data_IF_011411440969
#
_entry.id   IF_011411440969
#
_cell.length_a   1.000
_cell.length_b   1.000
_cell.length_c   1.000
_cell.angle_alpha   90.00
_cell.angle_beta   90.00
_cell.angle_gamma   90.00
#
_symmetry.space_group_name_H-M   'P 1'
#
loop_
_entity.id
_entity.type
_entity.pdbx_description
1 polymer ?
#
# COMPACT_ATOMS: atom_id res chain seq x y z
N UNK A 1 4.29 3.85 -7.53
CA UNK A 1 3.41 2.67 -8.37
C UNK A 1 4.13 2.46 -8.93
N UNK A 2 3.73 1.26 -9.65
CA UNK A 2 3.68 0.50 -11.55
C UNK A 2 2.80 -0.65 -11.84
N UNK A 3 2.50 0.12 -13.15
CA UNK A 3 1.15 -0.39 -13.43
C UNK A 3 2.07 -0.62 -15.12
N UNK A 4 2.15 -1.82 -15.36
CA UNK A 4 2.45 -2.39 -16.46
C UNK A 4 1.26 -3.27 -17.48
N UNK A 5 1.26 -3.44 -18.97
CA UNK A 5 -0.02 -3.73 -19.31
C UNK A 5 0.80 -5.41 -19.80
N UNK A 6 0.60 -6.61 -19.16
CA UNK A 6 1.16 -7.83 -19.95
C UNK A 6 0.86 -8.38 -21.25
N UNK A 7 -0.51 -8.27 -21.02
CA UNK A 7 -1.34 -8.99 -22.29
C UNK A 7 -2.81 -7.85 -22.34
N UNK A 8 -2.74 -7.91 -23.80
CA UNK A 8 -4.61 -7.24 -24.26
C UNK A 8 -4.78 -8.21 -25.38
N UNK A 9 -6.49 -8.85 -25.17
CA UNK A 9 -6.65 -10.05 -26.01
C UNK A 9 -7.93 -9.16 -26.64
N UNK A 10 -8.27 -8.98 -27.88
CA UNK A 10 -9.68 -8.54 -28.63
C UNK A 10 -10.01 -9.87 -29.22
N UNK A 11 -11.38 -10.10 -28.75
CA UNK A 11 -12.08 -11.02 -30.05
C UNK A 11 -12.78 -10.94 -31.44
N UNK A 12 -11.97 -11.39 -32.06
CA UNK A 12 -12.92 -11.04 -33.72
C UNK A 12 -13.74 -11.46 -33.63
N UNK A 13 -14.70 -11.51 -32.85
CA UNK A 13 -16.35 -11.28 -32.58
C UNK A 13 -16.11 -9.53 -32.31
N UNK A 14 -16.90 -8.71 -33.19
CA UNK A 14 -17.31 -7.45 -33.16
C UNK A 14 -17.87 -6.86 -32.05
N UNK A 15 -17.67 -5.70 -31.56
CA UNK A 15 -18.16 -4.65 -30.35
C UNK A 15 -17.84 -5.76 -29.26
N UNK A 16 -16.59 -6.98 -28.56
CA UNK A 16 -16.28 -7.45 -27.63
C UNK A 16 -15.61 -6.86 -26.91
N UNK A 17 -15.71 -5.92 -25.47
CA UNK A 17 -14.73 -5.25 -24.58
C UNK A 17 -13.08 -5.89 -24.70
N UNK A 18 -12.21 -5.79 -24.47
CA UNK A 18 -11.01 -6.24 -24.78
C UNK A 18 -10.65 -7.03 -23.41
N UNK A 19 -9.78 -7.54 -23.23
CA UNK A 19 -9.00 -8.06 -22.06
C UNK A 19 -8.12 -7.66 -21.86
N UNK A 20 -8.02 -7.08 -20.70
CA UNK A 20 -6.45 -6.94 -20.16
C UNK A 20 -5.86 -7.35 -19.02
N UNK A 21 -4.90 -7.69 -19.31
CA UNK A 21 -4.29 -8.52 -17.98
C UNK A 21 -2.83 -7.49 -17.78
N UNK A 22 -2.94 -6.79 -16.47
CA UNK A 22 -1.77 -6.15 -15.75
C UNK A 22 -0.95 -6.00 -14.60
N UNK A 23 -0.06 -6.32 -14.48
CA UNK A 23 0.99 -6.38 -13.67
C UNK A 23 0.76 -4.92 -12.67
N UNK A 24 0.84 -5.11 -11.62
CA UNK A 24 0.70 -3.68 -10.16
C UNK A 24 1.36 -4.10 -9.61
N UNK A 25 1.98 -2.87 -8.73
CA UNK A 25 2.62 -2.63 -7.79
C UNK A 25 2.27 -1.54 -7.02
N UNK A 26 1.56 -1.64 -5.73
CA UNK A 26 1.16 -0.42 -5.15
C UNK A 26 1.17 -0.96 -3.72
N UNK A 27 1.02 0.05 -2.75
CA UNK A 27 0.63 0.04 -1.48
C UNK A 27 0.28 -0.99 -0.58
N UNK A 28 0.56 -2.00 0.16
CA UNK A 28 -0.28 -3.39 0.45
C UNK A 28 -1.68 -2.51 1.24
N UNK A 29 -1.54 -1.40 2.13
CA UNK A 29 -2.38 -0.84 2.57
C UNK A 29 -3.83 -0.38 1.22
N UNK A 30 -3.33 -0.37 0.16
CA UNK A 30 -4.93 0.14 -0.76
C UNK A 30 -5.28 -1.47 -1.45
N UNK A 31 -4.65 -2.30 -0.99
CA UNK A 31 -5.33 -3.87 -0.98
C UNK A 31 -6.83 -3.85 -0.42
N UNK A 32 -7.17 -4.14 0.27
CA UNK A 32 -8.28 -4.70 0.58
C UNK A 32 -9.43 -3.64 0.17
N UNK A 33 -8.90 -2.22 -0.38
CA UNK A 33 -10.33 -1.24 -1.20
C UNK A 33 -10.19 -1.87 -2.74
N UNK A 34 -8.81 -2.13 -3.32
CA UNK A 34 -8.61 -2.69 -4.73
C UNK A 34 -9.56 -3.97 -4.88
N UNK A 35 -9.62 -4.86 -3.52
CA UNK A 35 -10.20 -6.23 -3.47
C UNK A 35 -11.75 -6.05 -3.47
N UNK A 36 -12.20 -5.18 -3.02
CA UNK A 36 -13.92 -5.07 -3.58
C UNK A 36 -14.00 -4.75 -4.88
N UNK A 37 -13.80 -4.95 -5.80
CA UNK A 37 -14.10 -4.90 -7.18
C UNK A 37 -14.33 -6.42 -7.57
N UNK A 38 -15.20 -7.07 -7.60
CA UNK A 38 -15.82 -8.30 -7.78
C UNK A 38 -15.22 -8.76 -9.16
N UNK A 39 -15.83 -8.46 -10.13
CA UNK A 39 -15.87 -7.93 -11.48
C UNK A 39 -14.05 -8.38 -12.15
N UNK A 40 -12.68 -8.78 -11.04
CA UNK A 40 -12.02 -8.70 -11.38
C UNK A 40 -11.35 -10.21 -11.07
N UNK A 41 -10.37 -10.54 -12.34
CA UNK A 41 -9.76 -12.03 -11.81
C UNK A 41 -8.04 -11.45 -11.03
N UNK A 42 -7.53 -12.13 -9.90
CA UNK A 42 -7.07 -11.37 -9.38
C UNK A 42 -5.90 -12.60 -8.72
N UNK A 43 -4.88 -12.32 -8.76
CA UNK A 43 -3.51 -13.22 -7.92
C UNK A 43 -2.59 -11.95 -7.50
N UNK A 44 -2.49 -12.38 -6.10
CA UNK A 44 -1.74 -11.59 -4.95
C UNK A 44 -0.69 -11.51 -4.73
N UNK A 45 0.66 -11.55 -4.37
CA UNK A 45 1.90 -12.26 -3.97
C UNK A 45 1.40 -12.37 -2.43
N UNK A 46 1.67 -13.62 -2.15
CA UNK A 46 1.30 -13.75 -0.60
C UNK A 46 2.54 -13.86 0.60
N UNK A 47 2.07 -12.92 1.45
CA UNK A 47 2.85 -12.89 2.66
C UNK A 47 2.97 -13.89 3.58
N UNK A 48 2.37 -15.16 3.24
CA UNK A 48 2.57 -16.50 3.93
C UNK A 48 3.51 -17.42 2.84
N UNK A 49 3.93 -17.21 1.99
CA UNK A 49 4.50 -17.80 1.10
C UNK A 49 6.22 -17.20 1.05
N UNK A 50 6.09 -15.95 1.31
CA UNK A 50 8.10 -15.17 1.42
C UNK A 50 8.43 -15.22 2.86
N UNK A 51 9.74 -16.13 2.59
CA UNK A 51 10.76 -16.12 3.76
C UNK A 51 10.55 -14.30 4.33
N UNK A 52 10.46 -14.87 5.85
CA UNK A 52 10.34 -13.39 6.62
C UNK A 52 11.48 -12.40 6.13
N UNK A 53 12.88 -12.99 6.45
CA UNK A 53 14.12 -12.49 6.42
C UNK A 53 14.29 -11.49 4.45
N UNK A 54 12.99 -11.71 3.70
CA UNK A 54 13.07 -11.44 2.45
C UNK A 54 11.86 -10.11 2.47
N UNK A 55 11.12 -9.99 3.24
CA UNK A 55 10.18 -8.90 3.57
C UNK A 55 10.86 -7.79 4.30
N UNK A 56 11.76 -8.74 5.62
CA UNK A 56 11.99 -7.64 6.47
C UNK A 56 13.48 -6.44 5.19
N UNK A 57 14.25 -7.25 4.31
CA UNK A 57 14.88 -6.18 3.80
C UNK A 57 13.95 -5.64 2.52
N UNK A 58 12.65 -5.65 2.38
CA UNK A 58 12.45 -5.08 1.24
C UNK A 58 11.83 -3.53 1.89
N UNK A 59 11.12 -4.16 3.51
CA UNK A 59 10.67 -2.57 4.30
C UNK A 59 12.37 -2.09 4.90
N UNK A 60 12.77 -2.43 4.74
CA UNK A 60 14.31 -1.67 4.92
C UNK A 60 14.40 -1.02 3.96
N UNK A 61 14.47 -1.04 3.14
CA UNK A 61 15.60 -0.93 2.02
C UNK A 61 14.53 0.06 0.95
N UNK A 62 13.31 -0.11 1.11
CA UNK A 62 11.81 0.66 0.33
C UNK A 62 10.70 0.72 0.88
N UNK A 63 10.62 0.77 2.23
CA UNK A 63 9.51 0.88 2.40
C UNK A 63 8.05 1.34 1.98
N UNK A 64 6.63 1.42 1.97
CA UNK A 64 5.84 2.49 1.61
C UNK A 64 6.37 3.54 2.49
N UNK A 65 6.37 4.69 1.63
CA UNK A 65 6.02 6.38 2.40
C UNK A 65 4.94 6.87 1.92
N UNK A 66 4.02 7.01 2.58
CA UNK A 66 2.57 7.87 1.93
C UNK A 66 3.64 9.36 1.14
N UNK A 67 2.47 9.77 0.50
CA UNK A 67 2.79 10.95 -0.37
C UNK A 67 1.76 12.18 -0.09
N UNK A 68 0.62 10.87 0.34
CA UNK A 68 -0.79 11.86 0.75
C UNK A 68 -1.14 12.34 2.07
N UNK A 69 -0.56 13.03 2.63
CA UNK A 69 -0.87 13.47 4.49
C UNK A 69 -1.96 14.28 4.48
N UNK A 70 -3.25 13.44 4.42
CA UNK A 70 -4.65 14.74 5.06
C UNK A 70 -4.83 14.95 6.61
N UNK A 71 -5.13 16.28 6.26
CA UNK A 71 -4.94 17.16 7.45
C UNK A 71 -6.35 16.05 8.52
N UNK A 72 -6.30 16.47 9.48
CA UNK A 72 -7.88 15.85 10.14
C UNK A 72 -8.45 16.67 10.34
N UNK A 73 -10.06 16.23 9.88
CA UNK A 73 -11.07 17.11 9.83
C UNK A 73 -13.04 16.21 10.05
N UNK A 74 -13.62 16.62 9.79
CA UNK A 74 -15.17 15.92 10.16
C UNK A 74 -15.16 15.30 8.46
N UNK A 75 -15.68 14.20 8.32
CA UNK A 75 -15.96 13.63 7.50
C UNK A 75 -14.63 12.12 7.21
N UNK A 76 -14.75 11.42 5.84
CA UNK A 76 -13.77 10.67 5.53
C UNK A 76 -12.93 11.09 4.99
N UNK A 77 -12.73 12.21 4.15
CA UNK A 77 -11.75 12.66 3.53
C UNK A 77 -11.05 14.27 3.92
N UNK A 78 -9.71 14.23 3.68
CA UNK A 78 -9.09 15.22 4.10
C UNK A 78 -9.27 16.60 2.87
N UNK A 79 -9.03 17.65 2.71
CA UNK A 79 -8.92 18.69 1.87
C UNK A 79 -7.77 19.66 1.74
N UNK A 80 -6.88 18.96 2.59
CA UNK A 80 -5.63 19.77 2.96
C UNK A 80 -4.60 18.73 3.41
N UNK A 81 -3.33 19.19 3.00
CA UNK A 81 -1.94 18.23 3.59
C UNK A 81 -1.52 18.84 4.64
N UNK A 82 -1.20 17.48 5.53
CA UNK A 82 -0.81 18.09 7.22
C UNK A 82 0.79 18.03 6.85
N UNK A 83 1.31 18.85 7.26
CA UNK A 83 3.14 19.20 7.51
C UNK A 83 3.58 19.40 8.59
N UNK A 84 2.66 19.35 9.80
CA UNK A 84 3.08 19.29 11.18
C UNK A 84 4.12 17.87 11.56
N UNK A 85 5.18 18.49 12.36
CA UNK A 85 6.23 17.28 12.89
C UNK A 85 5.34 16.62 13.41
N UNK A 86 5.89 15.04 13.68
CA UNK A 86 5.43 13.87 14.37
C UNK A 86 6.30 14.05 15.48
N UNK A 87 5.53 13.90 16.90
CA UNK A 87 6.74 13.86 17.96
C UNK A 87 6.02 12.37 18.65
N UNK A 88 6.93 11.43 18.38
CA UNK A 88 6.43 9.97 18.80
C UNK A 88 6.87 9.51 19.96
N UNK A 89 6.49 10.56 20.66
CA UNK A 89 6.02 10.06 22.16
C UNK A 89 5.03 9.43 22.54
N UNK A 90 4.94 8.73 23.35
CA UNK A 90 3.51 7.91 23.87
C UNK A 90 2.42 8.98 24.69
N UNK A 91 1.31 8.90 24.32
CA UNK A 91 0.06 9.50 24.73
C UNK A 91 0.43 9.07 26.98
N UNK A 92 0.77 8.06 27.24
CA UNK A 92 0.71 7.76 28.13
C UNK A 92 1.54 7.47 29.51
N UNK A 93 2.74 8.12 28.87
CA UNK A 93 3.66 8.57 29.72
C UNK A 93 3.30 9.62 30.77
N UNK A 94 3.22 9.50 32.00
CA UNK A 94 3.48 10.57 33.06
C UNK A 94 4.75 10.54 33.24
N UNK A 95 5.55 11.48 33.16
CA UNK A 95 6.82 11.41 33.29
C UNK A 95 7.73 11.18 34.18
N UNK A 96 8.73 9.78 33.93
CA UNK A 96 9.83 9.50 34.29
C UNK A 96 9.95 7.89 33.36
N UNK A 97 11.18 8.08 32.10
CA UNK A 97 11.46 7.35 31.41
C UNK A 97 11.15 6.67 30.57
N UNK A 98 10.80 6.95 29.60
CA UNK A 98 10.80 5.96 27.96
C UNK A 98 12.29 5.72 27.06
N UNK A 99 12.34 4.48 27.64
CA UNK A 99 13.53 4.30 26.84
C UNK A 99 13.81 4.14 25.61
N UNK A 100 12.70 4.11 24.67
CA UNK A 100 12.30 4.41 23.36
C UNK A 100 11.57 5.74 22.85
N UNK A 101 11.64 6.64 23.95
CA UNK A 101 11.24 8.50 23.65
C UNK A 101 12.26 8.64 22.91
N UNK A 102 12.23 9.09 21.56
CA UNK A 102 13.34 9.82 20.65
C UNK A 102 13.06 11.28 21.34
N UNK A 103 14.16 11.94 21.46
CA UNK A 103 13.36 13.72 21.99
C UNK A 103 13.57 14.87 21.04
N UNK A 104 13.02 13.82 19.77
CA UNK A 104 13.00 15.01 18.86
C UNK A 104 11.60 14.96 17.64
N UNK A 105 11.07 16.19 17.44
CA UNK A 105 10.33 16.29 16.54
C UNK A 105 10.87 15.61 15.20
N UNK A 106 9.89 15.10 14.32
CA UNK A 106 10.42 14.27 13.29
C UNK A 106 9.16 14.94 12.35
N UNK A 107 9.89 15.20 10.88
CA UNK A 107 8.88 15.31 9.91
C UNK A 107 8.37 13.62 9.48
N UNK A 108 6.69 14.30 8.88
CA UNK A 108 6.21 13.01 8.61
C UNK A 108 6.37 11.72 8.36
N UNK A 109 7.36 12.22 6.94
CA UNK A 109 7.92 11.07 6.54
C UNK A 109 9.31 10.30 7.23
N UNK A 110 9.99 11.16 7.61
CA UNK A 110 10.53 10.35 9.11
C UNK A 110 10.19 9.42 9.81
N UNK A 111 9.01 9.76 10.97
CA UNK A 111 8.45 8.94 11.59
C UNK A 111 7.42 8.27 10.87
N UNK A 112 7.18 8.42 10.00
CA UNK A 112 6.54 7.08 9.27
C UNK A 112 8.36 5.62 8.96
N UNK A 113 9.00 6.30 8.65
CA UNK A 113 10.14 5.50 8.28
C UNK A 113 10.76 4.79 9.54
N UNK A 114 10.64 5.49 11.15
CA UNK A 114 11.41 5.35 12.38
C UNK A 114 10.39 4.52 12.55
N UNK A 115 8.62 4.26 12.34
CA UNK A 115 7.71 3.46 12.65
C UNK A 115 8.09 2.13 11.88
N UNK A 116 8.26 2.33 10.73
CA UNK A 116 8.79 1.01 9.98
C UNK A 116 10.21 0.23 10.37
N UNK A 117 11.03 0.81 10.82
CA UNK A 117 12.39 0.33 11.39
C UNK A 117 12.03 -0.59 12.51
N UNK A 118 11.39 0.15 13.72
CA UNK A 118 10.66 -0.84 14.80
C UNK A 118 9.50 -1.87 14.66
N UNK A 119 8.80 -1.52 13.61
CA UNK A 119 8.04 -3.54 12.76
C UNK A 119 8.90 -4.40 12.34
N UNK A 120 10.37 -3.77 11.45
CA UNK A 120 11.28 -4.59 11.35
C UNK A 120 12.12 -5.09 12.28
N UNK A 121 12.52 -4.50 13.47
CA UNK A 121 13.00 -4.88 14.68
C UNK A 121 11.97 -5.69 15.30
N UNK A 122 10.97 -5.55 15.26
CA UNK A 122 9.63 -6.73 16.29
C UNK A 122 9.98 -7.65 15.23
N UNK A 123 9.78 -7.82 14.05
CA UNK A 123 9.55 -9.11 12.94
C UNK A 123 10.94 -10.00 13.00
N UNK A 124 12.03 -9.19 13.07
CA UNK A 124 13.13 -10.01 13.29
C UNK A 124 13.11 -10.48 15.09
N UNK A 125 12.81 -10.17 15.57
CA UNK A 125 12.72 -10.82 16.99
C UNK A 125 11.84 -11.75 17.29
N UNK A 126 10.47 -11.58 15.32
CA UNK A 126 9.99 -13.25 16.08
C UNK A 126 10.28 -13.85 15.17
N UNK A 127 10.89 -13.61 14.35
CA UNK A 127 11.88 -14.50 13.36
C UNK A 127 12.75 -15.86 14.15
N UNK A 128 13.71 -14.86 14.72
CA UNK A 128 14.62 -15.26 15.67
C UNK A 128 14.31 -16.30 16.53
N UNK A 129 13.30 -15.70 17.27
CA UNK A 129 12.47 -16.28 18.46
C UNK A 129 12.00 -18.21 17.77
N UNK A 130 12.01 -17.49 16.61
CA UNK A 130 11.39 -19.35 15.57
C UNK A 130 9.83 -19.31 14.82
N UNK A 131 9.08 -18.26 15.79
CA UNK A 131 7.68 -17.88 14.61
C UNK A 131 7.66 -17.77 13.76
N UNK A 132 6.56 -18.77 13.30
CA UNK A 132 6.33 -18.93 11.40
C UNK A 132 6.42 -17.88 11.08
N UNK A 133 6.61 -17.41 9.65
CA UNK A 133 6.83 -16.00 8.44
C UNK A 133 5.17 -15.60 8.74
N UNK A 134 3.96 -16.77 8.67
CA UNK A 134 2.53 -16.71 8.51
C UNK A 134 1.95 -15.29 9.38
N UNK A 135 2.85 -14.95 10.76
CA UNK A 135 2.26 -13.87 11.82
C UNK A 135 3.74 -13.28 11.62
N UNK A 136 5.04 -13.17 11.56
CA UNK A 136 5.97 -12.57 11.98
C UNK A 136 5.85 -11.46 10.32
N UNK A 137 5.43 -12.05 9.42
CA UNK A 137 5.23 -11.18 7.87
C UNK A 137 4.41 -9.65 8.83
N UNK A 138 3.29 -10.37 8.68
CA UNK A 138 1.90 -9.50 9.43
C UNK A 138 2.00 -7.79 10.07
N UNK A 139 3.08 -7.71 10.82
CA UNK A 139 3.95 -6.56 11.48
C UNK A 139 4.65 -5.80 10.75
N UNK A 140 4.55 -6.09 9.08
CA UNK A 140 5.02 -5.21 8.43
C UNK A 140 4.14 -4.94 7.27
N UNK A 141 3.19 -5.65 7.03
CA UNK A 141 2.03 -4.59 6.20
C UNK A 141 1.66 -3.77 5.95
N UNK A 142 1.42 -2.38 6.66
CA UNK A 142 1.41 -1.19 6.92
C UNK A 142 2.32 -0.39 5.45
N UNK A 143 4.00 -0.68 5.98
CA UNK A 143 5.28 -0.28 4.94
C UNK A 143 5.54 -1.19 3.81
N UNK A 144 4.65 -1.83 3.39
CA UNK A 144 4.66 -3.08 2.10
C UNK A 144 4.05 -2.55 1.02
N UNK A 145 5.04 -2.55 -0.35
CA UNK A 145 4.68 -2.92 -1.35
C UNK A 145 3.94 -4.42 -2.08
N UNK A 146 2.97 -4.48 -2.85
CA UNK A 146 2.29 -5.73 -3.00
C UNK A 146 2.70 -5.95 -4.80
N UNK A 147 2.63 -6.82 -5.09
CA UNK A 147 2.72 -7.33 -6.99
C UNK A 147 1.32 -7.71 -6.95
N UNK A 148 0.40 -7.70 -7.55
CA UNK A 148 -0.91 -7.97 -8.11
C UNK A 148 -1.21 -8.49 -9.51
N UNK A 149 -1.17 -9.46 -10.16
CA UNK A 149 -1.60 -9.79 -11.21
C UNK A 149 -3.26 -9.54 -11.46
N UNK A 150 -3.82 -8.67 -12.42
CA UNK A 150 -5.08 -8.42 -12.79
C UNK A 150 -5.23 -8.83 -13.81
N UNK A 151 -6.89 -9.45 -13.97
CA UNK A 151 -7.50 -9.51 -15.94
C UNK A 151 -9.15 -9.55 -15.69
N UNK A 152 -9.13 -8.18 -16.48
CA UNK A 152 -10.42 -7.94 -16.63
C UNK A 152 -10.98 -7.51 -18.36
N UNK A 153 -12.24 -7.50 -18.21
CA UNK A 153 -12.91 -6.53 -19.37
C UNK A 153 -13.25 -5.48 -19.05
N UNK A 154 -14.13 -5.29 -17.57
CA UNK A 154 -14.85 -3.81 -17.37
C UNK A 154 -13.65 -3.45 -15.90
N UNK A 155 -13.34 -2.39 -16.95
CA UNK A 155 -12.23 -1.24 -16.17
C UNK A 155 -12.92 0.49 -16.11
N UNK A 156 -14.43 0.49 -16.75
CA UNK A 156 -15.02 1.52 -16.22
C UNK A 156 -15.44 1.90 -15.28
N UNK A 157 -16.28 1.11 -14.58
CA UNK A 157 -16.64 1.18 -13.22
C UNK A 157 -15.50 1.17 -12.32
N UNK A 158 -13.77 0.61 -12.48
CA UNK A 158 -13.26 0.32 -11.34
C UNK A 158 -12.64 2.20 -11.69
N UNK A 159 -12.52 2.91 -12.89
CA UNK A 159 -12.09 4.01 -13.19
C UNK A 159 -12.94 5.37 -12.78
N UNK A 160 -14.22 4.35 -12.83
CA UNK A 160 -15.38 5.86 -12.48
C UNK A 160 -15.12 6.46 -10.86
N UNK A 161 -15.22 4.98 -9.75
CA UNK A 161 -15.37 5.04 -8.66
C UNK A 161 -13.84 5.49 -7.62
N UNK A 162 -12.97 5.18 -8.62
CA UNK A 162 -11.29 5.38 -8.21
C UNK A 162 -10.92 6.14 -8.53
N UNK A 163 -10.71 6.99 -10.18
CA UNK A 163 -10.29 8.12 -10.37
C UNK A 163 -11.53 9.12 -9.79
N UNK A 164 -11.80 9.18 -8.89
CA UNK A 164 -12.47 10.41 -7.81
C UNK A 164 -11.83 11.06 -7.08
N UNK A 165 -12.56 12.49 -6.80
CA UNK A 165 -11.80 13.51 -5.93
C UNK A 165 -12.07 12.71 -4.60
N UNK A 166 -12.59 11.98 -4.13
CA UNK A 166 -13.22 11.72 -2.98
C UNK A 166 -12.99 10.14 -2.68
N UNK A 167 -11.95 9.59 -3.27
CA UNK A 167 -11.44 8.41 -3.90
C UNK A 167 -10.17 8.79 -2.62
N UNK A 168 -9.87 7.36 -1.97
CA UNK A 168 -8.65 7.42 -1.10
C UNK A 168 -7.56 7.94 -2.47
N UNK A 169 -6.86 9.32 -1.59
CA UNK A 169 -5.84 9.45 -2.64
C UNK A 169 -4.48 8.57 -3.38
N UNK A 170 -3.92 7.90 -2.94
CA UNK A 170 -3.26 6.84 -3.35
C UNK A 170 -3.71 5.88 -4.41
N UNK A 171 -4.90 5.13 -3.71
CA UNK A 171 -5.64 4.39 -4.87
C UNK A 171 -6.23 5.20 -6.11
N UNK A 172 -6.50 6.34 -5.90
CA UNK A 172 -6.82 6.82 -6.84
C UNK A 172 -5.41 7.18 -8.08
N UNK A 173 -4.43 7.78 -7.45
CA UNK A 173 -3.44 7.49 -8.01
C UNK A 173 -3.26 6.18 -9.24
N UNK A 174 -3.58 4.89 -8.22
CA UNK A 174 -3.25 3.74 -8.62
C UNK A 174 -4.11 3.86 -10.41
N UNK A 175 -5.05 4.49 -9.83
CA UNK A 175 -6.65 4.12 -10.72
C UNK A 175 -5.90 4.88 -11.71
N UNK A 176 -5.71 6.11 -11.86
CA UNK A 176 -5.00 6.96 -13.24
C UNK A 176 -3.98 6.06 -14.11
N UNK A 177 -3.27 5.30 -13.01
CA UNK A 177 -2.00 4.90 -13.71
C UNK A 177 -2.97 3.54 -14.24
N UNK A 178 -3.86 3.15 -14.33
CA UNK A 178 -4.03 1.49 -14.57
C UNK A 178 -5.18 2.40 -16.13
N UNK A 179 -5.78 3.43 -15.66
CA UNK A 179 -6.26 4.07 -17.34
C UNK A 179 -5.51 4.71 -18.35
N UNK A 180 -4.09 4.87 -17.82
CA UNK A 180 -2.99 5.72 -18.66
C UNK A 180 -2.20 4.21 -19.41
N UNK A 181 -2.58 2.91 -18.62
CA UNK A 181 -1.84 1.85 -19.00
C UNK A 181 -2.60 1.23 -20.05
N UNK A 182 -3.76 1.29 -20.05
CA UNK A 182 -4.63 0.55 -20.99
C UNK A 182 -4.79 1.23 -22.12
N UNK A 183 -4.85 2.41 -21.85
CA UNK A 183 -5.50 3.13 -22.85
C UNK A 183 -4.03 3.15 -23.98
N UNK A 184 -2.71 3.07 -23.60
CA UNK A 184 -1.30 3.23 -24.17
C UNK A 184 -1.19 1.49 -25.02
N UNK A 185 -2.16 0.51 -24.24
CA UNK A 185 -2.12 -0.63 -24.50
C UNK A 185 -3.63 -2.04 -25.91
#
# INVERSE_FOLDING_TARGET
MQVEPILSSRSTISETPVLHTLRLRFPRMLLPEFNTHRVFSRNARSSRAVPVKTMLNEVRTKPFVPWHWGKNQKGMQASEECNEVVNPMPFVTNAAYDPYALPYDMTREEAWRNAANHAVAAAEAYMTAGYHKQIANRLLEPFMWIDVLVTATEWSNFLWLRDHGDAEPHLRDLARLVGQAIEAA
#
